data_IF_498224178821
#
_entry.id   IF_498224178821
#
_cell.length_a   1.000
_cell.length_b   1.000
_cell.length_c   1.000
_cell.angle_alpha   90.00
_cell.angle_beta   90.00
_cell.angle_gamma   90.00
#
_symmetry.space_group_name_H-M   'P 1'
#
loop_
_entity.id
_entity.type
_entity.pdbx_description
1 polymer ?
#
# COMPACT_ATOMS: atom_id res chain seq x y z
N UNK A 1 8.63 -9.96 18.06
CA UNK A 1 8.70 -9.83 16.61
C UNK A 1 7.74 -11.23 16.13
N UNK A 2 7.96 -12.52 17.08
CA UNK A 2 7.55 -13.51 16.04
C UNK A 2 6.20 -13.96 16.59
N UNK A 3 5.64 -13.53 18.04
CA UNK A 3 4.17 -13.20 18.66
C UNK A 3 3.55 -12.13 17.16
N UNK A 4 3.89 -11.22 16.83
CA UNK A 4 3.64 -10.33 16.21
C UNK A 4 3.09 -11.26 14.45
N UNK A 5 4.06 -11.78 14.11
CA UNK A 5 3.86 -12.88 13.02
C UNK A 5 2.60 -13.39 12.95
N UNK A 6 2.89 -14.57 13.82
CA UNK A 6 1.81 -14.92 14.32
C UNK A 6 0.56 -14.30 14.90
N UNK A 7 0.00 -13.42 15.08
CA UNK A 7 -1.11 -12.62 15.57
C UNK A 7 -1.58 -12.04 13.56
N UNK A 8 -0.61 -11.95 12.99
CA UNK A 8 -0.88 -11.57 11.40
C UNK A 8 -1.38 -11.88 11.02
N UNK A 9 -0.37 -13.38 10.74
CA UNK A 9 -0.57 -14.71 10.19
C UNK A 9 -2.11 -15.25 10.38
N UNK A 10 -2.54 -15.42 11.78
CA UNK A 10 -3.64 -15.71 11.97
C UNK A 10 -4.64 -14.70 11.72
N UNK A 11 -4.74 -13.56 12.11
CA UNK A 11 -5.69 -12.42 11.44
C UNK A 11 -5.90 -12.54 9.75
N UNK A 12 -4.53 -12.93 8.96
CA UNK A 12 -4.80 -12.81 7.58
C UNK A 12 -5.84 -14.15 7.36
N UNK A 13 -5.22 -15.00 7.85
CA UNK A 13 -6.50 -16.72 7.95
C UNK A 13 -7.47 -16.68 8.39
N UNK A 14 -8.15 -15.90 9.58
CA UNK A 14 -9.06 -15.82 9.95
C UNK A 14 -9.91 -14.88 8.52
N UNK A 15 -9.40 -13.42 8.60
CA UNK A 15 -9.76 -12.52 7.62
C UNK A 15 -10.38 -13.46 5.98
N UNK A 16 -9.20 -14.71 5.54
CA UNK A 16 -9.39 -14.83 3.86
C UNK A 16 -10.13 -16.34 4.57
N UNK A 17 -10.22 -16.79 5.55
CA UNK A 17 -11.53 -18.25 6.04
C UNK A 17 -13.04 -17.02 6.37
N UNK A 18 -13.22 -16.23 7.13
CA UNK A 18 -14.60 -15.54 7.06
C UNK A 18 -14.90 -15.09 5.28
N UNK A 19 -13.70 -14.27 4.39
CA UNK A 19 -14.12 -14.17 3.44
C UNK A 19 -15.04 -15.40 2.43
N UNK A 20 -13.91 -16.55 2.53
CA UNK A 20 -14.71 -18.13 1.77
C UNK A 20 -15.44 -18.57 2.44
N UNK A 21 -15.62 -18.84 3.52
CA UNK A 21 -16.47 -19.13 4.61
C UNK A 21 -18.23 -18.21 3.92
N UNK A 22 -18.37 -17.34 3.88
CA UNK A 22 -19.41 -16.61 3.38
C UNK A 22 -19.81 -16.62 1.87
N UNK A 23 -18.49 -16.81 1.47
CA UNK A 23 -18.87 -17.07 -0.19
C UNK A 23 -19.28 -18.09 -0.60
N UNK A 24 -19.05 -19.16 0.60
CA UNK A 24 -19.48 -20.79 0.52
C UNK A 24 -21.14 -20.91 0.37
N UNK A 25 -21.18 -20.31 1.77
CA UNK A 25 -22.72 -19.71 1.92
C UNK A 25 -23.21 -19.05 1.56
N UNK A 26 -23.05 -17.85 0.77
CA UNK A 26 -23.86 -17.20 -0.36
C UNK A 26 -24.20 -18.12 -1.63
N UNK A 27 -23.38 -19.42 -1.96
CA UNK A 27 -23.43 -20.07 -3.40
C UNK A 27 -24.52 -21.12 -2.64
N UNK A 28 -24.27 -21.12 -1.28
CA UNK A 28 -25.41 -22.13 -1.28
C UNK A 28 -27.12 -22.42 -0.77
N UNK A 29 -27.36 -21.29 -0.25
CA UNK A 29 -28.33 -20.53 -0.26
C UNK A 29 -29.14 -20.04 -1.71
N UNK A 30 -28.39 -20.37 -3.24
CA UNK A 30 -29.09 -20.60 -4.23
C UNK A 30 -28.97 -18.60 -4.25
N UNK A 31 -29.17 -17.50 -3.73
CA UNK A 31 -28.99 -16.22 -3.66
C UNK A 31 -28.13 -16.03 -4.20
N UNK A 32 -27.53 -15.68 -5.46
CA UNK A 32 -26.86 -15.30 -6.51
C UNK A 32 -27.66 -14.45 -6.56
N UNK A 33 -27.64 -13.60 -5.26
CA UNK A 33 -27.86 -11.88 -5.55
C UNK A 33 -26.42 -11.69 -5.28
N UNK A 34 -25.99 -11.18 -7.13
CA UNK A 34 -24.83 -10.67 -7.35
C UNK A 34 -24.41 -9.38 -6.20
N UNK A 35 -25.58 -8.65 -5.57
CA UNK A 35 -25.00 -8.10 -3.64
C UNK A 35 -24.31 -8.59 -3.47
N UNK A 36 -24.19 -10.19 -2.91
CA UNK A 36 -23.56 -10.63 -1.27
C UNK A 36 -22.18 -11.06 -1.99
N UNK A 37 -22.02 -11.38 -3.62
CA UNK A 37 -20.55 -11.27 -3.73
C UNK A 37 -19.71 -10.06 -3.68
N UNK A 38 -20.84 -9.18 -4.16
CA UNK A 38 -20.70 -7.23 -4.00
C UNK A 38 -20.16 -6.95 -2.90
N UNK A 39 -20.69 -7.54 -1.64
CA UNK A 39 -19.91 -7.43 -0.04
C UNK A 39 -19.03 -7.84 0.19
N UNK A 40 -18.41 -9.27 -0.47
CA UNK A 40 -17.13 -9.59 -0.06
C UNK A 40 -16.11 -8.95 -0.71
N UNK A 41 -15.99 -8.37 -1.58
CA UNK A 41 -15.01 -7.92 -2.00
C UNK A 41 -14.27 -6.38 -1.11
N UNK A 42 -15.56 -5.66 -0.23
CA UNK A 42 -15.11 -4.46 0.38
C UNK A 42 -14.22 -4.98 1.52
N UNK A 43 -13.75 -6.32 1.65
CA UNK A 43 -12.91 -6.89 2.83
C UNK A 43 -11.56 -7.22 2.37
N UNK A 44 -11.48 -6.95 0.59
CA UNK A 44 -10.14 -7.42 -0.28
C UNK A 44 -9.13 -6.22 -0.08
N UNK A 45 -9.63 -4.64 0.20
CA UNK A 45 -8.55 -3.97 0.55
C UNK A 45 -7.55 -4.55 2.16
N UNK A 46 -8.81 -4.67 2.82
CA UNK A 46 -8.29 -5.05 4.32
C UNK A 46 -7.22 -6.25 4.33
N UNK A 47 -7.97 -7.31 3.49
CA UNK A 47 -6.64 -8.53 3.31
C UNK A 47 -5.43 -7.99 2.95
N UNK A 48 -5.45 -7.02 1.39
CA UNK A 48 -4.28 -6.66 0.52
C UNK A 48 -3.43 -5.67 2.12
N UNK A 49 -3.72 -4.91 2.78
CA UNK A 49 -3.34 -4.35 3.82
C UNK A 49 -2.90 -5.33 4.89
N UNK A 50 -3.12 -6.10 5.88
CA UNK A 50 -2.37 -7.33 6.40
C UNK A 50 -1.37 -7.87 5.33
N UNK A 51 -1.40 -8.40 4.61
CA UNK A 51 -0.05 -8.70 3.72
C UNK A 51 0.81 -7.91 3.27
N UNK A 52 0.65 -6.71 3.51
CA UNK A 52 1.60 -4.92 3.14
C UNK A 52 2.41 -5.59 4.62
N UNK A 53 1.39 -5.06 5.53
CA UNK A 53 1.84 -5.07 6.69
C UNK A 53 3.08 -6.05 7.08
N UNK A 54 2.23 -7.44 7.13
CA UNK A 54 2.88 -9.28 6.97
C UNK A 54 4.19 -9.13 6.04
N UNK A 55 4.22 -8.27 5.05
CA UNK A 55 6.09 -8.32 4.43
C UNK A 55 6.33 -7.42 4.90
N UNK A 56 6.36 -5.94 5.52
CA UNK A 56 7.23 -5.27 6.35
C UNK A 56 7.47 -6.17 7.20
N UNK A 57 6.68 -6.65 8.25
CA UNK A 57 6.98 -7.15 9.10
C UNK A 57 8.35 -8.24 8.91
N UNK A 58 8.31 -9.10 7.68
CA UNK A 58 9.91 -9.61 7.51
C UNK A 58 11.05 -9.17 7.07
N UNK A 59 10.71 -7.96 6.38
CA UNK A 59 11.49 -6.59 6.15
C UNK A 59 12.32 -6.08 7.26
N UNK A 60 11.38 -5.72 8.46
CA UNK A 60 12.18 -5.33 9.60
C UNK A 60 12.56 -6.50 10.66
N UNK A 61 12.64 -7.56 10.30
CA UNK A 61 13.25 -8.91 10.68
C UNK A 61 14.62 -8.98 9.90
N UNK A 62 14.77 -8.53 8.86
CA UNK A 62 15.66 -8.76 8.02
C UNK A 62 16.71 -7.46 8.61
N UNK A 63 16.22 -6.40 8.80
CA UNK A 63 16.97 -4.99 8.82
C UNK A 63 17.28 -5.19 10.62
N UNK A 64 17.10 -5.80 11.56
CA UNK A 64 17.07 -6.06 12.84
C UNK A 64 18.60 -7.56 12.65
N UNK A 65 18.49 -8.47 11.62
CA UNK A 65 19.20 -9.09 11.74
C UNK A 65 20.57 -8.86 10.89
N UNK A 66 20.36 -6.97 10.91
CA UNK A 66 21.63 -6.60 10.23
C UNK A 66 21.78 -6.72 8.52
N UNK A 67 21.00 -7.25 7.68
CA UNK A 67 20.47 -7.42 6.21
C UNK A 67 20.69 -6.14 5.74
N UNK A 68 21.28 -6.21 4.49
CA UNK A 68 21.36 -4.71 3.79
C UNK A 68 20.50 -4.48 3.08
N UNK A 69 19.16 -3.30 3.58
CA UNK A 69 18.19 -2.56 3.40
C UNK A 69 18.32 -1.17 3.04
N UNK A 70 18.07 -0.51 1.83
CA UNK A 70 17.90 1.04 1.74
C UNK A 70 16.84 1.38 2.78
N UNK A 71 17.80 2.21 3.05
CA UNK A 71 16.74 3.14 4.59
C UNK A 71 16.28 4.92 4.14
N UNK A 72 16.76 4.96 3.12
CA UNK A 72 16.32 6.04 1.96
C UNK A 72 14.96 5.31 1.74
N UNK A 73 14.62 4.42 0.71
CA UNK A 73 13.86 3.86 0.05
C UNK A 73 13.23 3.54 1.36
N UNK A 74 12.94 3.30 2.45
CA UNK A 74 11.53 3.11 3.52
C UNK A 74 11.44 4.61 4.00
N UNK A 75 12.52 5.74 3.87
CA UNK A 75 11.77 6.61 4.36
C UNK A 75 10.29 7.51 3.19
N UNK A 76 10.89 7.36 2.08
CA UNK A 76 9.96 7.64 0.51
C UNK A 76 8.93 6.58 1.29
N UNK A 77 8.75 5.61 1.02
CA UNK A 77 7.80 4.78 1.58
C UNK A 77 6.79 5.43 2.94
N UNK A 78 7.27 5.84 4.01
CA UNK A 78 6.88 6.26 5.03
C UNK A 78 6.29 7.59 4.61
N UNK A 79 6.65 8.60 3.66
CA UNK A 79 6.31 9.91 2.95
C UNK A 79 4.83 9.23 1.84
N UNK A 80 5.26 8.35 1.28
CA UNK A 80 3.98 7.83 0.62
C UNK A 80 2.54 7.34 1.53
N UNK A 81 2.59 6.78 2.63
CA UNK A 81 1.86 5.95 3.46
C UNK A 81 1.25 7.02 4.33
N UNK A 82 2.12 8.43 5.17
CA UNK A 82 1.53 9.26 5.36
C UNK A 82 0.58 9.66 5.00
N UNK A 83 0.95 10.52 2.76
CA UNK A 83 0.25 11.01 2.09
C UNK A 83 -1.39 10.18 2.64
N UNK A 84 -0.98 9.24 2.24
CA UNK A 84 -2.53 8.22 1.98
C UNK A 84 -3.22 8.19 3.42
N UNK A 85 -2.65 8.34 4.16
CA UNK A 85 -3.82 8.54 5.68
C UNK A 85 -4.13 9.83 5.92
N UNK A 86 -3.02 11.00 5.31
CA UNK A 86 -3.83 12.27 5.20
C UNK A 86 -5.31 12.29 4.27
N UNK A 87 -5.03 11.46 2.86
CA UNK A 87 -6.39 11.26 2.26
C UNK A 87 -7.33 10.98 2.93
N UNK A 88 -6.68 9.70 3.00
CA UNK A 88 -8.02 9.18 4.37
C UNK A 88 -9.10 9.93 5.23
N UNK A 89 -8.18 10.99 6.21
CA UNK A 89 -8.64 11.42 6.91
C UNK A 89 -9.08 12.76 6.46
N UNK A 90 -8.60 13.39 5.43
CA UNK A 90 -9.43 14.42 4.82
C UNK A 90 -10.49 13.92 3.94
N UNK A 91 -10.69 12.92 3.10
CA UNK A 91 -12.29 12.26 3.02
C UNK A 91 -13.31 11.94 3.86
N UNK A 92 -12.46 11.34 4.83
CA UNK A 92 -13.80 11.17 6.26
C UNK A 92 -14.00 12.33 6.92
N UNK A 93 -13.52 13.47 6.57
CA UNK A 93 -14.80 14.97 7.33
C UNK A 93 -15.58 14.66 6.36
N UNK A 94 -16.38 14.34 5.61
CA UNK A 94 -17.44 13.75 5.06
C UNK A 94 -17.73 12.25 4.84
N UNK A 95 -17.33 12.05 4.74
CA UNK A 95 -18.14 10.24 3.73
C UNK A 95 -17.41 9.27 4.42
N UNK A 96 -17.46 7.75 4.97
CA UNK A 96 -17.44 6.92 5.58
C UNK A 96 -16.73 5.52 4.72
N UNK A 97 -15.33 6.02 5.11
CA UNK A 97 -14.31 4.72 4.99
C UNK A 97 -14.12 4.09 6.09
N UNK A 98 -13.86 2.76 6.17
CA UNK A 98 -14.07 1.96 7.06
C UNK A 98 -12.86 1.95 8.04
N UNK A 99 -13.17 2.09 9.62
CA UNK A 99 -12.31 2.68 10.23
C UNK A 99 -11.32 1.67 10.55
N UNK A 100 -11.22 0.40 10.17
CA UNK A 100 -10.37 -1.24 9.89
C UNK A 100 -9.21 -0.72 9.36
N UNK A 101 -9.59 -0.10 8.05
CA UNK A 101 -8.61 0.09 7.04
C UNK A 101 -7.48 1.49 7.24
N UNK A 102 -8.35 2.46 7.81
CA UNK A 102 -7.26 3.50 8.54
C UNK A 102 -6.74 3.17 9.72
N UNK A 103 -6.79 2.27 10.62
CA UNK A 103 -6.35 1.60 11.82
C UNK A 103 -5.09 0.53 10.87
N UNK A 104 -5.30 -0.11 9.83
CA UNK A 104 -3.97 -0.64 9.28
C UNK A 104 -2.90 0.29 8.59
N UNK A 105 -3.48 1.12 8.25
CA UNK A 105 -2.44 2.19 7.57
C UNK A 105 -1.53 2.23 8.80
N UNK A 106 -1.93 3.06 9.83
CA UNK A 106 -1.70 3.33 11.45
C UNK A 106 -0.80 2.58 11.28
N UNK A 107 -0.86 1.03 11.70
CA UNK A 107 -0.22 0.41 11.64
C UNK A 107 1.37 0.18 11.25
N UNK A 108 0.91 0.17 9.57
CA UNK A 108 1.81 0.08 8.70
C UNK A 108 3.04 1.39 8.78
N UNK A 109 2.39 2.36 8.84
CA UNK A 109 3.35 3.78 9.45
C UNK A 109 4.68 3.32 10.61
N UNK A 110 3.85 2.50 11.62
CA UNK A 110 4.16 2.03 12.83
C UNK A 110 5.82 1.38 12.55
N UNK A 111 5.00 0.53 11.75
CA UNK A 111 6.27 -0.43 11.15
C UNK A 111 7.00 -0.09 10.46
N UNK A 112 7.01 0.68 9.52
CA UNK A 112 8.11 1.41 9.01
C UNK A 112 9.04 2.39 9.69
N UNK A 113 8.39 3.35 10.85
CA UNK A 113 8.58 4.21 11.48
C UNK A 113 9.83 3.53 12.24
N UNK A 114 9.47 2.22 13.29
CA UNK A 114 10.75 1.13 13.68
C UNK A 114 11.53 0.30 12.23
N UNK A 115 11.53 0.16 11.40
CA UNK A 115 12.11 -0.06 10.34
C UNK A 115 13.38 1.04 9.95
N UNK A 116 13.09 2.23 10.02
CA UNK A 116 13.88 3.92 9.79
C UNK A 116 14.31 4.04 11.29
N UNK A 117 13.49 3.60 12.14
CA UNK A 117 14.96 4.37 13.91
C UNK A 117 15.74 2.83 14.02
N UNK A 118 15.65 1.28 13.31
CA UNK A 118 16.55 0.76 13.04
C UNK A 118 16.86 1.22 12.22
N UNK A 119 17.67 1.50 11.38
CA UNK A 119 18.68 1.81 10.08
C UNK A 119 19.39 2.71 10.12
N UNK A 120 18.64 4.15 11.47
CA UNK A 120 19.20 5.26 11.98
C UNK A 120 20.16 4.52 13.22
N UNK A 121 20.03 3.65 13.56
CA UNK A 121 21.02 3.67 14.87
C UNK A 121 21.94 2.54 14.08
N UNK A 122 21.60 1.54 13.31
CA UNK A 122 22.57 0.77 13.01
C UNK A 122 23.43 1.14 12.22
N UNK A 123 23.36 2.04 11.61
CA UNK A 123 23.75 2.66 9.85
C UNK A 123 24.04 3.83 9.49
N UNK A 124 23.24 4.64 9.82
CA UNK A 124 23.57 6.17 9.87
C UNK A 124 23.51 7.16 10.58
N UNK A 125 24.33 7.48 10.76
CA UNK A 125 24.60 9.17 11.68
C UNK A 125 23.94 10.26 10.52
N UNK A 126 22.04 10.72 10.72
CA UNK A 126 21.48 11.72 10.15
C UNK A 126 21.94 12.89 11.03
N UNK A 127 22.44 14.22 9.96
CA UNK A 127 22.33 15.25 10.28
C UNK A 127 21.36 16.25 11.15
N UNK A 128 21.52 16.85 11.57
CA UNK A 128 20.43 17.87 12.21
C UNK A 128 19.97 18.78 11.04
N UNK A 129 20.38 18.69 9.84
CA UNK A 129 19.63 18.94 8.96
C UNK A 129 18.63 17.81 8.07
N UNK A 130 18.99 17.18 8.10
CA UNK A 130 18.34 15.63 7.28
C UNK A 130 17.30 15.60 8.10
N UNK A 131 17.04 15.59 9.37
CA UNK A 131 16.01 15.25 10.46
C UNK A 131 14.71 16.36 10.08
N UNK A 132 15.31 17.30 9.63
CA UNK A 132 14.34 18.84 9.90
C UNK A 132 13.79 18.62 8.14
N UNK A 133 14.74 18.36 7.55
CA UNK A 133 13.84 18.32 6.28
C UNK A 133 13.21 16.70 6.21
N UNK A 134 13.36 15.74 6.52
CA UNK A 134 12.59 14.38 6.62
C UNK A 134 11.09 14.95 7.15
N UNK A 135 11.11 15.57 8.49
CA UNK A 135 10.19 15.92 8.97
C UNK A 135 9.27 16.66 8.34
N UNK A 136 9.94 17.77 8.13
CA UNK A 136 9.07 18.76 6.67
C UNK A 136 8.26 17.79 5.90
N UNK A 137 8.80 17.06 5.02
CA UNK A 137 8.78 16.17 4.17
C UNK A 137 7.10 15.08 4.38
N UNK A 138 7.90 14.71 5.56
CA UNK A 138 6.68 13.89 6.21
C UNK A 138 5.31 14.72 6.40
N UNK A 139 5.52 15.98 7.09
CA UNK A 139 4.44 16.97 7.48
C UNK A 139 3.49 17.16 6.51
N UNK A 140 4.56 17.86 5.16
CA UNK A 140 3.85 18.20 3.74
C UNK A 140 3.26 17.68 3.06
N UNK A 141 3.67 16.08 3.01
CA UNK A 141 3.37 15.02 2.02
C UNK A 141 1.48 14.63 2.99
N UNK A 142 1.62 14.45 4.31
CA UNK A 142 0.30 14.57 5.23
C UNK A 142 -0.47 15.40 4.73
N UNK A 143 -0.11 16.60 4.54
CA UNK A 143 -1.02 17.91 4.49
C UNK A 143 -1.70 17.72 3.15
N UNK A 144 -0.54 17.75 2.18
CA UNK A 144 -1.31 17.42 0.78
C UNK A 144 -2.28 16.82 0.16
N UNK A 145 -2.19 15.23 1.52
CA UNK A 145 -3.14 14.13 1.11
C UNK A 145 -4.12 14.40 2.00
N UNK A 146 -4.52 15.14 2.88
CA UNK A 146 -5.21 15.96 3.53
C UNK A 146 -6.53 16.74 2.74
N UNK A 147 -5.38 18.33 2.23
CA UNK A 147 -6.47 18.48 1.06
C UNK A 147 -6.33 18.15 -0.01
N UNK A 148 -6.44 17.29 -0.67
CA UNK A 148 -6.79 16.56 -1.92
C UNK A 148 -7.81 15.44 -1.36
N UNK A 149 -7.85 14.56 0.16
CA UNK A 149 -9.28 13.88 0.38
C UNK A 149 -10.48 14.99 0.42
N UNK A 150 -9.86 16.19 1.75
CA UNK A 150 -10.60 17.18 1.23
C UNK A 150 -11.79 17.77 0.58
N UNK A 151 -10.61 18.40 -0.35
CA UNK A 151 -11.58 18.71 -1.37
C UNK A 151 -12.24 17.67 -2.30
N UNK A 152 -11.54 16.63 -2.41
CA UNK A 152 -12.42 15.43 -2.99
C UNK A 152 -13.52 14.88 -2.84
N UNK A 153 -13.88 15.53 -1.44
CA UNK A 153 -15.19 14.94 -0.63
C UNK A 153 -16.15 16.00 -0.87
N UNK A 154 -15.61 17.36 -1.11
CA UNK A 154 -16.72 18.29 -0.93
C UNK A 154 -17.52 18.89 -2.77
N UNK A 155 -16.21 17.97 -3.42
CA UNK A 155 -16.62 18.19 -4.81
C UNK A 155 -16.76 16.81 -5.92
N UNK A 156 -17.56 16.54 -5.83
CA UNK A 156 -17.49 15.18 -6.32
C UNK A 156 -18.10 14.94 -7.83
N UNK A 157 -17.46 16.13 -8.22
CA UNK A 157 -17.94 16.38 -9.93
C UNK A 157 -17.08 16.00 -10.42
N UNK A 158 -17.19 14.70 -11.75
CA UNK A 158 -16.26 14.57 -12.55
C UNK A 158 -15.89 15.52 -13.46
N UNK A 159 -14.27 15.63 -13.20
CA UNK A 159 -13.69 16.70 -14.09
C UNK A 159 -13.38 17.97 -13.14
N UNK A 160 -14.38 18.09 -11.94
CA UNK A 160 -13.82 19.06 -11.18
C UNK A 160 -13.00 19.33 -10.72
N UNK A 161 -12.72 20.26 -9.72
CA UNK A 161 -11.38 20.47 -9.05
C UNK A 161 -10.70 19.55 -7.71
N UNK A 162 -12.24 18.52 -7.53
CA UNK A 162 -11.65 17.61 -6.29
C UNK A 162 -11.44 16.62 -7.55
N UNK A 163 -11.59 16.52 -8.29
CA UNK A 163 -11.15 15.01 -9.36
C UNK A 163 -9.65 15.26 -9.69
N UNK A 164 -8.87 17.07 -9.97
CA UNK A 164 -7.69 17.56 -10.46
C UNK A 164 -7.01 17.21 -9.61
N UNK A 165 -7.39 17.46 -7.83
CA UNK A 165 -6.48 17.18 -6.83
C UNK A 165 -6.58 15.47 -6.56
N UNK A 166 -7.12 15.06 -6.86
CA UNK A 166 -6.91 13.42 -6.28
C UNK A 166 -6.25 12.86 -7.75
N UNK A 167 -6.14 13.58 -9.34
CA UNK A 167 -5.65 13.09 -10.13
C UNK A 167 -3.65 13.36 -9.94
N UNK A 168 -3.65 14.79 -9.34
CA UNK A 168 -2.52 15.03 -9.35
C UNK A 168 -1.45 14.42 -7.62
N UNK A 169 -2.63 13.88 -6.73
CA UNK A 169 -2.39 13.40 -5.57
C UNK A 169 -2.38 11.88 -5.81
N UNK A 170 -2.06 11.61 -6.73
CA UNK A 170 -2.17 10.45 -7.02
C UNK A 170 -1.11 9.83 -7.98
N UNK A 171 -0.81 11.07 -9.18
CA UNK A 171 0.29 11.02 -9.93
C UNK A 171 1.53 11.38 -8.87
N UNK A 172 2.00 12.34 -7.97
CA UNK A 172 2.74 12.39 -6.79
C UNK A 172 2.97 11.12 -5.92
N UNK A 173 1.77 10.48 -5.51
CA UNK A 173 1.99 9.15 -4.68
C UNK A 173 2.66 7.84 -5.68
N UNK A 174 2.64 8.21 -6.83
CA UNK A 174 3.44 6.90 -8.12
C UNK A 174 4.67 7.65 -8.37
N UNK A 175 5.13 8.78 -8.24
CA UNK A 175 6.59 9.30 -8.20
C UNK A 175 7.53 9.35 -6.84
N UNK A 176 6.62 8.94 -5.86
CA UNK A 176 6.75 9.12 -4.25
C UNK A 176 7.40 7.41 -4.77
N UNK A 177 6.60 6.61 -5.20
CA UNK A 177 6.60 5.27 -5.13
C UNK A 177 7.57 4.75 -6.25
N UNK A 178 7.51 5.37 -7.11
CA UNK A 178 9.20 4.90 -8.24
C UNK A 178 10.72 5.36 -7.39
N UNK A 179 10.18 6.38 -7.19
CA UNK A 179 11.68 6.65 -6.35
C UNK A 179 12.24 5.99 -5.23
N UNK A 180 11.14 5.49 -4.42
CA UNK A 180 11.80 4.36 -3.66
C UNK A 180 11.68 3.08 -4.00
N UNK A 181 11.06 2.78 -4.67
CA UNK A 181 11.87 1.11 -5.79
C UNK A 181 13.11 1.48 -6.34
N UNK A 182 13.55 2.93 -7.21
CA UNK A 182 14.82 3.07 -7.96
C UNK A 182 15.92 2.96 -6.79
N UNK A 183 15.82 3.22 -5.42
CA UNK A 183 16.45 3.28 -3.98
C UNK A 183 16.91 2.07 -3.88
N UNK A 184 15.65 1.02 -3.87
CA UNK A 184 15.67 -0.15 -3.47
C UNK A 184 16.34 -1.28 -4.41
N UNK A 185 16.16 -1.00 -5.52
CA UNK A 185 17.04 -1.98 -6.87
C UNK A 185 18.35 -1.40 -6.49
N UNK A 186 18.61 -0.16 -6.36
CA UNK A 186 20.18 0.14 -6.19
C UNK A 186 20.63 -0.69 -5.47
N UNK A 187 20.42 -0.71 -4.00
CA UNK A 187 20.61 -1.80 -3.32
C UNK A 187 20.52 -3.17 -3.36
N UNK A 188 19.37 -3.76 -3.83
CA UNK A 188 19.47 -5.25 -4.31
C UNK A 188 20.29 -5.66 -5.33
N UNK A 189 20.57 -4.81 -6.32
CA UNK A 189 21.78 -5.19 -7.69
C UNK A 189 22.96 -5.63 -6.63
N UNK A 190 23.33 -4.68 -5.75
CA UNK A 190 24.63 -5.59 -4.99
C UNK A 190 24.55 -6.41 -3.93
N UNK A 191 23.03 -6.69 -3.26
CA UNK A 191 22.80 -7.44 -2.42
C UNK A 191 21.45 -7.90 -2.31
N UNK A 192 21.03 -8.42 -2.99
CA UNK A 192 19.63 -9.11 -3.42
C UNK A 192 18.74 -9.77 -1.83
N UNK A 193 19.66 -10.89 -1.33
CA UNK A 193 19.57 -11.75 -0.55
C UNK A 193 18.96 -10.96 1.47
N UNK A 194 19.67 -9.78 1.37
CA UNK A 194 19.42 -8.90 2.40
C UNK A 194 18.00 -8.35 2.05
N UNK A 195 17.02 -8.59 1.63
CA UNK A 195 15.66 -8.52 0.88
C UNK A 195 14.78 -9.83 0.97
N UNK A 196 14.06 -9.77 1.95
CA UNK A 196 13.34 -11.21 2.27
C UNK A 196 12.38 -11.64 1.17
N UNK A 197 12.45 -12.93 0.33
CA UNK A 197 11.26 -13.01 -0.80
C UNK A 197 10.11 -12.64 -0.43
N UNK A 198 9.46 -13.13 0.57
CA UNK A 198 8.39 -13.05 1.37
C UNK A 198 7.91 -11.78 1.20
N UNK A 199 8.92 -10.42 1.21
CA UNK A 199 7.95 -9.64 1.18
C UNK A 199 7.27 -9.18 -0.57
N UNK A 200 8.19 -9.43 -1.02
CA UNK A 200 7.82 -9.23 -2.73
C UNK A 200 6.23 -10.32 -3.08
N UNK A 201 6.48 -11.66 -2.63
CA UNK A 201 5.37 -12.30 -3.07
C UNK A 201 3.99 -12.08 -2.25
N UNK A 202 4.09 -11.41 -0.49
CA UNK A 202 3.21 -10.61 -0.40
C UNK A 202 2.75 -9.61 -0.78
N UNK A 203 3.58 -9.01 -1.08
CA UNK A 203 3.55 -7.81 -2.35
C UNK A 203 2.67 -8.09 -3.46
N UNK A 204 2.94 -8.88 -4.47
CA UNK A 204 2.28 -9.03 -5.49
C UNK A 204 1.17 -9.91 -5.57
N UNK A 205 0.99 -10.41 -3.88
CA UNK A 205 -0.64 -11.42 -4.11
C UNK A 205 -1.39 -10.16 -3.32
N UNK A 206 -0.91 -9.27 -2.46
CA UNK A 206 -1.44 -7.99 -2.02
C UNK A 206 -2.52 -7.32 -3.20
N UNK A 207 -1.40 -6.74 -4.63
CA UNK A 207 -1.21 -6.09 -5.59
C UNK A 207 -2.59 -6.63 -6.08
N UNK A 208 -2.61 -8.46 -6.46
CA UNK A 208 -3.72 -9.12 -6.91
C UNK A 208 -5.25 -8.74 -6.32
N UNK A 209 -5.24 -8.51 -4.95
CA UNK A 209 -6.75 -8.39 -4.38
C UNK A 209 -7.14 -6.77 -4.47
N UNK A 210 -5.87 -6.16 -4.55
CA UNK A 210 -6.58 -4.81 -4.72
C UNK A 210 -6.79 -4.37 -6.36
N UNK A 211 -6.03 -5.31 -7.14
CA UNK A 211 -6.71 -5.36 -8.71
C UNK A 211 -7.81 -6.21 -8.73
N UNK A 212 -7.86 -7.30 -8.04
CA UNK A 212 -9.51 -7.67 -8.09
C UNK A 212 -10.38 -6.64 -7.66
N UNK A 213 -10.31 -5.92 -6.63
CA UNK A 213 -11.19 -4.98 -5.85
C UNK A 213 -11.59 -4.40 -6.70
N UNK A 214 -10.51 -3.59 -7.40
CA UNK A 214 -10.82 -2.41 -8.98
C UNK A 214 -11.73 -2.75 -9.97
N UNK A 215 -11.33 -3.97 -10.52
CA UNK A 215 -12.11 -4.82 -11.36
C UNK A 215 -13.56 -5.06 -11.14
N UNK A 216 -13.35 -5.16 -9.89
CA UNK A 216 -15.43 -5.37 -9.43
C UNK A 216 -15.94 -3.73 -9.04
N UNK A 217 -15.04 -2.76 -8.69
CA UNK A 217 -15.56 -1.38 -9.08
C UNK A 217 -16.02 -0.98 -10.22
N UNK A 218 -15.17 -1.22 -11.14
CA UNK A 218 -15.12 -1.01 -12.58
C UNK A 218 -16.52 -1.65 -13.57
N UNK A 219 -16.66 -2.31 -12.88
CA UNK A 219 -17.79 -3.71 -13.27
C UNK A 219 -19.18 -2.97 -12.62
N UNK A 220 -19.09 -2.58 -11.56
CA UNK A 220 -20.56 -2.22 -11.08
C UNK A 220 -20.82 -0.46 -11.51
N UNK A 221 -20.15 -0.22 -11.83
CA UNK A 221 -19.77 1.65 -12.56
C UNK A 221 -20.34 1.67 -13.85
N UNK A 222 -20.29 0.53 -14.79
CA UNK A 222 -20.29 0.54 -16.24
C UNK A 222 -18.79 1.00 -16.74
N UNK A 223 -18.66 0.03 -17.28
CA UNK A 223 -17.19 0.22 -18.37
C UNK A 223 -17.45 1.50 -19.60
N UNK A 224 -18.65 2.38 -18.87
CA UNK A 224 -18.55 3.62 -19.84
C UNK A 224 -17.39 4.52 -19.53
N UNK A 225 -16.66 5.55 -20.62
CA UNK A 225 -16.00 6.49 -20.34
C UNK A 225 -16.05 7.77 -19.23
N UNK A 226 -16.91 7.75 -19.23
CA UNK A 226 -17.55 8.70 -17.45
C UNK A 226 -16.77 8.22 -16.29
N UNK A 227 -16.94 6.23 -16.10
CA UNK A 227 -16.68 5.71 -14.89
C UNK A 227 -15.46 5.97 -14.98
N UNK A 228 -14.33 5.23 -16.30
CA UNK A 228 -12.59 5.64 -16.32
C UNK A 228 -12.57 7.20 -15.74
N UNK A 229 -13.14 8.37 -16.21
CA UNK A 229 -12.59 9.82 -15.44
C UNK A 229 -13.39 9.82 -14.53
N UNK A 230 -14.53 9.13 -14.16
CA UNK A 230 -14.97 9.44 -12.50
C UNK A 230 -13.68 8.42 -11.27
N UNK A 231 -13.39 7.92 -11.61
CA UNK A 231 -12.27 6.37 -10.94
C UNK A 231 -11.15 6.58 -11.43
N UNK A 232 -10.53 7.60 -12.23
CA UNK A 232 -9.17 7.98 -12.94
C UNK A 232 -7.59 7.88 -12.14
N UNK A 233 -7.96 8.89 -10.60
CA UNK A 233 -7.20 8.40 -9.67
C UNK A 233 -6.59 7.15 -9.29
N UNK A 234 -8.26 6.27 -8.50
CA UNK A 234 -7.75 4.92 -8.01
C UNK A 234 -7.71 4.16 -9.46
N UNK A 235 -7.91 4.04 -10.57
CA UNK A 235 -7.52 3.46 -11.79
C UNK A 235 -5.75 3.47 -12.10
N UNK A 236 -5.67 4.44 -12.36
CA UNK A 236 -4.30 5.23 -12.58
C UNK A 236 -3.23 4.33 -11.55
N UNK A 237 -3.59 4.86 -9.99
CA UNK A 237 -2.97 3.80 -8.78
C UNK A 237 -2.94 2.00 -9.25
N UNK A 238 -4.07 1.80 -9.63
CA UNK A 238 -4.15 0.42 -9.75
C UNK A 238 -3.41 0.06 -10.85
N UNK A 239 -3.78 0.28 -12.06
CA UNK A 239 -3.06 -0.03 -13.07
C UNK A 239 -1.28 0.39 -12.87
N UNK A 240 -0.79 1.02 -12.87
CA UNK A 240 0.55 1.67 -12.83
C UNK A 240 1.19 0.83 -11.59
N UNK A 241 0.56 1.22 -10.37
CA UNK A 241 0.84 0.76 -9.12
C UNK A 241 1.28 -0.76 -9.19
N UNK A 242 0.21 -1.63 -10.07
CA UNK A 242 0.42 -2.89 -9.91
C UNK A 242 1.89 -3.45 -10.77
N UNK A 243 1.59 -3.07 -11.99
CA UNK A 243 3.06 -3.00 -13.04
C UNK A 243 4.40 -2.50 -12.48
N UNK A 244 4.45 -1.42 -11.62
CA UNK A 244 5.61 -1.16 -11.06
C UNK A 244 6.15 -2.03 -10.03
N UNK A 245 5.03 -2.67 -9.19
CA UNK A 245 5.69 -3.32 -8.00
C UNK A 245 5.97 -4.79 -8.70
N UNK A 246 5.32 -5.18 -9.91
CA UNK A 246 5.14 -6.59 -10.65
C UNK A 246 6.88 -6.45 -11.36
N UNK A 247 7.27 -5.52 -12.24
CA UNK A 247 8.40 -5.00 -12.48
C UNK A 247 9.27 -5.27 -11.70
N UNK A 248 9.21 -4.45 -10.20
CA UNK A 248 10.19 -4.82 -9.12
C UNK A 248 10.68 -5.86 -8.19
N UNK A 249 9.52 -6.41 -8.44
CA UNK A 249 9.61 -8.15 -8.39
C UNK A 249 10.74 -8.78 -8.94
N UNK A 250 9.92 -8.47 -10.48
CA UNK A 250 11.03 -9.22 -11.64
C UNK A 250 12.48 -8.91 -11.61
N UNK A 251 12.91 -7.47 -11.37
CA UNK A 251 14.23 -7.36 -11.30
C UNK A 251 14.69 -7.98 -9.83
N UNK A 252 14.24 -7.93 -8.65
CA UNK A 252 14.17 -8.36 -7.52
C UNK A 252 14.63 -9.92 -7.76
N UNK A 253 14.22 -10.54 -8.02
CA UNK A 253 14.35 -12.74 -8.71
C UNK A 253 15.50 -12.53 -9.78
N UNK A 254 15.72 -11.82 -10.34
CA UNK A 254 16.71 -11.33 -11.69
C UNK A 254 18.03 -11.47 -10.87
N UNK A 255 18.30 -10.61 -9.95
CA UNK A 255 19.78 -10.49 -9.01
C UNK A 255 19.58 -11.30 -7.98
N UNK A 256 18.78 -11.87 -7.45
CA UNK A 256 18.68 -12.71 -6.13
C UNK A 256 19.16 -14.19 -7.01
N UNK A 257 18.76 -14.68 -8.35
CA UNK A 257 19.35 -15.72 -8.66
C UNK A 257 20.51 -15.45 -9.45
N UNK A 258 21.14 -14.46 -9.60
CA UNK A 258 22.23 -14.08 -10.15
C UNK A 258 22.99 -14.01 -8.96
N UNK A 259 23.34 -13.81 -7.54
CA UNK A 259 23.81 -13.98 -6.53
C UNK A 259 23.95 -14.96 -6.09
N UNK A 260 23.09 -16.20 -6.47
CA UNK A 260 23.10 -17.44 -5.57
C UNK A 260 24.07 -18.09 -7.24
N UNK A 261 24.30 -17.91 -7.81
CA UNK A 261 25.53 -18.47 -8.56
C UNK A 261 27.03 -18.03 -8.21
#
# INVERSE_FOLDING_TARGET
MERLKRILETSYWLALLSLATYAFTAKLTNVLDLAGIFHLAYYLPAIAMLLVISGHIDLLSSIQKNSVVNLKARIYDFTHWMMLIGINIGARMTDGVTIWWFVLKLILLAIIGWQIGIGIKNRLRLTMNDRIAGTIFAVSSFLVGLIAGYIRSIDQTPLGWGWAMETSTAVIATLIVFKWIQHDIKTISECAIGYPRKFFLKGIFGNFLVFWFWLHIMVNSGFDGMSWLRYFGLSFNVLIGNLLFFIYWLIYEYHRKKQQK
#
